data_IF_883619900255
#
_entry.id   IF_883619900255
#
_cell.length_a   1.000
_cell.length_b   1.000
_cell.length_c   1.000
_cell.angle_alpha   90.00
_cell.angle_beta   90.00
_cell.angle_gamma   90.00
#
_symmetry.space_group_name_H-M   'P 1'
#
loop_
_entity.id
_entity.type
_entity.pdbx_description
1 polymer ?
#
# COMPACT_ATOMS: atom_id res chain seq x y z
N UNK A 1 4.57 -7.48 1.14
CA UNK A 1 5.05 -6.29 0.92
C UNK A 1 6.37 -6.22 1.97
N UNK A 2 7.60 -5.77 1.61
CA UNK A 2 8.90 -5.09 2.07
C UNK A 2 8.79 -3.88 1.47
N UNK A 3 9.58 -2.58 2.85
CA UNK A 3 10.20 -1.54 2.56
C UNK A 3 10.94 -1.37 3.49
N UNK A 4 11.88 -0.40 3.29
CA UNK A 4 12.81 0.39 4.66
C UNK A 4 12.29 1.43 5.42
N UNK A 5 12.37 0.78 6.74
CA UNK A 5 12.00 2.14 7.51
C UNK A 5 13.04 3.66 7.23
N UNK A 6 12.54 4.77 6.90
CA UNK A 6 13.24 5.79 6.47
C UNK A 6 14.21 6.40 7.85
N UNK A 7 14.04 6.04 8.88
CA UNK A 7 15.03 6.33 10.21
C UNK A 7 15.59 5.48 10.31
N UNK A 8 15.94 3.63 10.45
CA UNK A 8 16.48 3.25 10.84
C UNK A 8 17.09 2.40 9.61
N UNK A 9 16.45 2.58 8.72
CA UNK A 9 16.80 1.60 7.31
C UNK A 9 16.45 0.21 7.99
N UNK A 10 15.99 -0.24 8.82
CA UNK A 10 15.94 -1.68 9.11
C UNK A 10 14.45 -2.21 8.09
N UNK A 11 14.89 -3.46 7.62
CA UNK A 11 13.63 -4.01 6.94
C UNK A 11 12.16 -3.83 7.53
N UNK A 12 11.04 -3.14 7.12
CA UNK A 12 9.68 -3.77 7.66
C UNK A 12 9.00 -4.81 6.99
N UNK A 13 7.91 -5.30 7.31
CA UNK A 13 7.39 -6.25 6.39
C UNK A 13 5.88 -5.93 6.83
N UNK A 14 5.08 -6.18 5.43
CA UNK A 14 4.06 -5.68 5.47
C UNK A 14 2.66 -6.78 5.00
N UNK A 15 1.54 -6.91 5.52
CA UNK A 15 0.06 -7.00 5.21
C UNK A 15 -0.32 -5.99 4.51
N UNK A 16 -0.39 -6.37 3.12
CA UNK A 16 -1.45 -5.32 2.37
C UNK A 16 -2.45 -5.78 1.96
N UNK A 17 -3.53 -5.21 2.54
CA UNK A 17 -5.32 -5.39 1.79
C UNK A 17 -5.90 -4.43 1.02
N UNK A 18 -6.26 -4.39 -0.12
CA UNK A 18 -6.85 -3.42 -1.19
C UNK A 18 -8.39 -4.20 -1.43
N UNK A 19 -9.01 -3.06 -1.03
CA UNK A 19 -10.14 -3.14 -1.66
C UNK A 19 -10.67 -1.94 -2.42
N UNK A 20 -11.24 -2.32 -3.51
CA UNK A 20 -11.68 -1.37 -4.42
C UNK A 20 -12.95 -1.67 -5.07
N UNK A 21 -14.10 -0.88 -6.07
CA UNK A 21 -15.08 -0.61 -6.84
C UNK A 21 -14.74 -0.71 -8.06
N UNK A 22 -14.17 -1.71 -9.06
CA UNK A 22 -13.39 -1.88 -10.53
C UNK A 22 -15.17 -0.98 -11.23
N UNK A 23 -14.03 0.03 -12.04
CA UNK A 23 -15.45 0.51 -13.22
C UNK A 23 -14.99 -0.57 -14.33
N UNK A 24 -14.22 0.19 -15.48
CA UNK A 24 -14.20 -0.06 -16.90
C UNK A 24 -12.70 -0.91 -17.28
N UNK A 25 -11.87 -0.73 -15.61
CA UNK A 25 -10.73 -1.53 -15.86
C UNK A 25 -10.48 -2.30 -14.75
N UNK A 26 -10.03 -3.12 -14.22
CA UNK A 26 -8.89 -3.89 -13.51
C UNK A 26 -7.81 -4.17 -13.00
N UNK A 27 -7.12 -3.91 -11.80
CA UNK A 27 -5.97 -4.47 -11.68
C UNK A 27 -5.38 -5.85 -12.00
N UNK A 28 -4.63 -6.09 -13.14
CA UNK A 28 -3.57 -7.22 -13.19
C UNK A 28 -2.35 -7.79 -12.42
N UNK A 29 -2.89 -9.19 -11.35
CA UNK A 29 -2.20 -9.54 -10.61
C UNK A 29 -0.79 -9.53 -10.69
N UNK A 30 -0.06 -9.93 -11.95
CA UNK A 30 1.21 -9.89 -11.63
C UNK A 30 1.86 -8.73 -12.49
N UNK A 31 1.29 -7.14 -12.56
CA UNK A 31 1.74 -6.17 -12.32
C UNK A 31 1.43 -5.35 -11.23
N UNK A 32 0.34 -5.96 -10.51
CA UNK A 32 0.23 -5.37 -8.76
C UNK A 32 1.24 -5.78 -8.06
N UNK A 33 1.86 -7.48 -8.41
CA UNK A 33 2.69 -7.72 -7.62
C UNK A 33 4.19 -7.08 -7.79
N UNK A 34 4.60 -7.29 -9.16
CA UNK A 34 5.53 -6.13 -9.42
C UNK A 34 5.78 -4.54 -9.15
N UNK A 35 4.36 -4.06 -9.20
CA UNK A 35 4.32 -2.57 -8.48
C UNK A 35 4.64 -2.72 -7.00
N UNK A 36 4.12 -3.67 -6.10
CA UNK A 36 4.61 -3.70 -4.49
C UNK A 36 5.66 -3.87 -4.50
N UNK A 37 6.32 -4.67 -5.46
CA UNK A 37 7.66 -5.15 -5.14
C UNK A 37 8.70 -4.11 -5.63
N UNK A 38 8.30 -2.93 -6.21
CA UNK A 38 9.22 -2.04 -6.62
C UNK A 38 10.08 -1.39 -4.90
N UNK A 39 9.03 -0.95 -4.10
CA UNK A 39 8.97 -0.56 -2.77
C UNK A 39 10.06 -1.46 -1.97
N UNK A 40 10.48 -2.36 -2.24
CA UNK A 40 11.66 -3.11 -1.07
C UNK A 40 12.73 -2.35 -0.82
N UNK A 41 12.94 -1.58 -1.55
CA UNK A 41 14.20 -0.89 -1.71
C UNK A 41 14.39 0.66 -1.15
N UNK A 42 12.76 0.91 -0.55
CA UNK A 42 12.70 2.62 -0.34
C UNK A 42 12.47 2.69 1.02
N UNK A 43 12.60 3.89 1.63
CA UNK A 43 12.43 4.31 2.29
C UNK A 43 11.43 4.79 2.80
N UNK A 44 9.96 4.26 2.75
CA UNK A 44 8.88 4.77 3.46
C UNK A 44 8.46 4.60 4.74
N UNK A 45 7.53 5.53 5.46
CA UNK A 45 6.97 5.76 6.72
C UNK A 45 5.23 4.50 5.84
N UNK A 46 4.79 3.79 6.72
CA UNK A 46 3.69 2.79 6.49
C UNK A 46 2.26 3.43 5.77
N UNK A 47 2.08 4.96 6.61
CA UNK A 47 1.01 5.90 6.55
C UNK A 47 1.52 6.65 5.07
N UNK A 48 2.79 6.37 4.19
CA UNK A 48 2.95 7.12 2.89
C UNK A 48 2.63 6.04 2.21
N UNK A 49 3.36 4.91 2.54
CA UNK A 49 2.88 3.97 1.68
C UNK A 49 1.30 3.53 1.38
N UNK A 50 0.97 3.21 2.04
CA UNK A 50 -1.03 3.21 2.18
C UNK A 50 -0.99 4.76 1.28
N UNK A 51 -1.04 5.66 1.78
CA UNK A 51 -1.69 6.82 0.36
C UNK A 51 -1.16 6.61 -0.51
N UNK A 52 0.33 6.41 -0.61
CA UNK A 52 0.90 6.05 -2.32
C UNK A 52 0.52 5.30 -3.54
N UNK A 53 0.23 3.79 -2.35
CA UNK A 53 -0.54 2.84 -3.34
C UNK A 53 -1.93 3.22 -3.74
N UNK A 54 -2.41 3.87 -2.95
CA UNK A 54 -4.35 4.28 -3.04
C UNK A 54 -4.14 4.99 -4.14
N UNK A 55 -3.58 6.25 -3.82
CA UNK A 55 -3.61 6.96 -5.03
C UNK A 55 -2.97 6.82 -6.46
N UNK A 56 -2.03 6.05 -6.62
CA UNK A 56 -1.64 5.22 -7.67
C UNK A 56 -2.14 4.18 -8.73
N UNK A 57 -3.37 3.69 -7.57
CA UNK A 57 -3.91 2.62 -8.15
C UNK A 57 -5.62 3.45 -8.26
N UNK A 58 -5.94 4.79 -7.62
CA UNK A 58 -6.78 4.85 -8.02
C UNK A 58 -6.85 5.97 -9.67
N UNK A 59 -5.65 6.80 -10.03
CA UNK A 59 -4.95 7.39 -11.06
C UNK A 59 -4.55 6.46 -12.18
N UNK A 60 -4.26 5.20 -11.95
CA UNK A 60 -3.89 4.00 -13.29
C UNK A 60 -5.33 3.30 -13.70
N UNK A 61 -5.97 3.14 -12.54
CA UNK A 61 -7.49 2.23 -12.68
C UNK A 61 -8.81 2.50 -13.14
N UNK A 62 -8.90 4.26 -12.41
CA UNK A 62 -9.88 4.88 -11.86
C UNK A 62 -11.33 4.20 -11.79
N UNK A 63 -11.01 2.92 -9.99
CA UNK A 63 -11.82 2.60 -9.64
C UNK A 63 -12.64 3.86 -9.14
N UNK A 64 -14.51 3.37 -8.73
CA UNK A 64 -14.97 4.46 -8.13
C UNK A 64 -14.71 5.09 -6.64
N UNK A 65 -14.05 3.93 -6.14
CA UNK A 65 -13.13 3.81 -4.70
C UNK A 65 -12.23 3.02 -4.40
N UNK A 66 -10.99 3.19 -3.67
CA UNK A 66 -10.33 2.34 -3.32
C UNK A 66 -9.92 2.77 -2.07
N UNK A 67 -9.77 1.39 -1.41
CA UNK A 67 -9.26 1.68 0.30
C UNK A 67 -7.60 0.49 0.12
N UNK A 68 -6.99 0.94 0.72
CA UNK A 68 -5.41 0.11 1.00
C UNK A 68 -5.35 0.55 2.79
N UNK A 69 -5.30 -0.85 2.75
CA UNK A 69 -4.87 -1.17 4.67
C UNK A 69 -2.86 -1.82 4.74
N UNK A 70 -2.19 -1.09 5.31
CA UNK A 70 -1.06 -1.90 5.56
C UNK A 70 -0.96 -2.14 6.88
N UNK A 71 -0.77 -3.41 7.48
CA UNK A 71 -0.69 -3.84 8.58
C UNK A 71 1.04 -3.73 8.57
N UNK A 72 1.90 -3.33 9.52
CA UNK A 72 3.35 -3.07 9.75
C UNK A 72 3.36 -4.51 10.85
N UNK A 73 4.43 -5.20 10.81
CA UNK A 73 4.72 -6.10 11.44
C UNK A 73 5.32 -5.26 12.92
N UNK A 74 4.95 -6.21 13.76
CA UNK A 74 5.16 -5.35 15.12
C UNK A 74 6.51 -5.32 15.61
N UNK A 75 6.95 -3.81 15.87
CA UNK A 75 8.32 -3.38 15.87
C UNK A 75 8.00 -2.53 17.57
N UNK A 76 8.86 -2.85 18.67
CA UNK A 76 9.05 -2.77 20.09
C UNK A 76 7.42 -2.76 20.44
N UNK A 77 7.13 -4.01 20.53
CA UNK A 77 5.98 -4.48 20.90
C UNK A 77 4.67 -3.86 20.38
N UNK A 78 4.70 -2.89 19.33
CA UNK A 78 3.31 -1.92 18.63
C UNK A 78 3.25 -2.70 17.04
N UNK A 79 1.85 -3.27 16.72
CA UNK A 79 1.49 -3.19 15.42
C UNK A 79 0.84 -1.89 15.41
N UNK A 80 1.08 -1.52 13.80
CA UNK A 80 0.46 -0.38 13.48
C UNK A 80 0.01 -0.59 11.88
N UNK A 81 -1.42 0.27 12.08
CA UNK A 81 -2.03 -0.13 11.03
C UNK A 81 -2.51 1.39 10.22
N UNK A 82 -2.10 1.08 8.65
CA UNK A 82 -2.30 2.75 8.25
C UNK A 82 -3.63 2.19 7.08
N UNK A 83 -3.81 3.16 7.06
CA UNK A 83 -5.47 3.17 5.97
C UNK A 83 -5.56 4.56 5.12
N UNK A 84 -5.88 4.40 4.14
CA UNK A 84 -5.59 5.20 2.56
C UNK A 84 -6.97 4.76 2.18
N UNK A 85 -7.63 5.99 1.05
CA UNK A 85 -8.94 6.04 1.18
C UNK A 85 -8.98 6.68 0.49
N UNK A 86 -9.24 6.56 -1.58
CA UNK A 86 -9.65 7.86 -2.23
C UNK A 86 -10.50 7.18 -3.23
N UNK A 87 -11.77 8.83 -3.04
CA UNK A 87 -12.85 8.43 -3.93
C UNK A 87 -14.31 8.19 -2.69
N UNK A 88 -15.02 8.01 -3.24
CA UNK A 88 -16.50 8.15 -2.22
C UNK A 88 -17.02 6.54 -2.02
N UNK A 89 -16.65 6.15 -0.93
CA UNK A 89 -17.03 4.84 -0.74
C UNK A 89 -19.02 4.63 -0.57
#
# INVERSE_FOLDING_TARGET
MTAFCPVTHQPDFYTVKIQYAPNEQCIESKSLKLYLQSFRGEGKFAEQLASEIAQDIHVQVRPDWVRVVLTQHVRGGIELKAIATVGEM
#
